data_IF_993874782153
#
_entry.id   IF_993874782153
#
_cell.length_a   1.000
_cell.length_b   1.000
_cell.length_c   1.000
_cell.angle_alpha   90.00
_cell.angle_beta   90.00
_cell.angle_gamma   90.00
#
_symmetry.space_group_name_H-M   'P 1'
#
loop_
_entity.id
_entity.type
_entity.pdbx_description
1 polymer ?
#
# COMPACT_ATOMS: atom_id res chain seq x y z
N UNK A 1 20.55 90.74 -51.14
CA UNK A 1 19.29 90.56 -51.83
C UNK A 1 18.30 89.84 -51.98
N UNK A 2 17.35 89.36 -50.48
CA UNK A 2 15.92 89.15 -51.01
C UNK A 2 15.75 87.76 -51.93
N UNK A 3 14.95 87.25 -52.05
CA UNK A 3 13.72 86.89 -51.02
C UNK A 3 13.21 85.10 -50.53
N UNK A 4 12.64 85.00 -49.40
CA UNK A 4 10.91 85.01 -49.49
C UNK A 4 10.69 83.64 -49.44
N UNK A 5 10.17 82.54 -48.63
CA UNK A 5 8.64 82.28 -48.36
C UNK A 5 7.97 81.50 -49.48
N UNK A 6 7.36 80.20 -49.08
CA UNK A 6 6.42 79.55 -48.25
C UNK A 6 5.86 78.85 -48.77
N UNK A 7 4.70 78.31 -48.06
CA UNK A 7 4.72 76.87 -47.65
C UNK A 7 3.35 76.52 -48.70
N UNK A 8 3.26 74.99 -48.53
CA UNK A 8 1.43 74.41 -49.33
C UNK A 8 1.30 72.87 -49.00
N UNK A 9 1.11 72.65 -48.22
CA UNK A 9 -0.13 71.20 -48.21
C UNK A 9 -0.54 70.73 -49.11
N UNK A 10 -0.49 69.21 -49.11
CA UNK A 10 -1.68 68.23 -49.34
C UNK A 10 -1.60 67.00 -49.13
N UNK A 11 -2.70 66.08 -48.48
CA UNK A 11 -2.97 65.17 -48.31
C UNK A 11 -2.76 63.72 -48.25
N UNK A 12 -2.97 62.68 -47.53
CA UNK A 12 -3.51 61.25 -47.69
C UNK A 12 -2.79 60.71 -48.76
N UNK A 13 -1.89 59.43 -47.55
CA UNK A 13 -3.07 57.90 -47.33
C UNK A 13 -2.11 56.91 -46.61
N UNK A 14 -2.55 56.68 -45.60
CA UNK A 14 -2.63 55.33 -45.04
C UNK A 14 -2.83 54.14 -45.35
N UNK A 15 -2.59 52.48 -45.34
CA UNK A 15 -1.66 52.11 -44.22
C UNK A 15 -0.70 51.42 -44.80
N UNK A 16 0.06 50.59 -44.01
CA UNK A 16 0.60 49.44 -43.76
C UNK A 16 1.35 49.57 -42.68
N UNK A 17 0.82 48.91 -41.28
CA UNK A 17 1.03 47.94 -40.77
C UNK A 17 2.45 46.96 -40.66
N UNK A 18 3.29 47.22 -39.41
CA UNK A 18 3.82 45.88 -39.15
C UNK A 18 3.60 46.55 -37.42
N UNK A 19 2.76 46.30 -37.04
CA UNK A 19 2.86 45.81 -35.63
C UNK A 19 3.16 44.94 -34.83
N UNK A 20 4.61 45.53 -34.05
CA UNK A 20 5.50 44.68 -33.50
C UNK A 20 4.83 43.59 -32.52
N UNK A 21 4.65 42.70 -32.61
CA UNK A 21 4.40 41.43 -31.79
C UNK A 21 5.50 42.03 -30.69
N UNK A 22 5.16 42.72 -29.63
CA UNK A 22 6.17 42.09 -28.17
C UNK A 22 5.37 40.94 -27.88
N UNK A 23 5.98 40.03 -28.09
CA UNK A 23 5.49 38.38 -27.56
C UNK A 23 5.88 38.77 -26.04
N UNK A 24 4.60 39.52 -25.10
CA UNK A 24 4.46 39.13 -23.84
C UNK A 24 4.26 38.03 -23.75
N UNK A 25 5.53 37.02 -23.01
CA UNK A 25 5.29 35.75 -22.50
C UNK A 25 4.77 36.01 -21.17
N UNK A 26 3.72 35.04 -21.18
CA UNK A 26 2.63 34.92 -19.85
C UNK A 26 3.34 34.15 -19.25
N UNK A 27 4.50 34.08 -18.18
CA UNK A 27 4.93 33.12 -17.60
C UNK A 27 3.62 32.32 -17.07
N UNK A 28 3.23 31.57 -17.08
CA UNK A 28 2.14 30.27 -16.85
C UNK A 28 2.75 29.83 -15.40
N UNK A 29 2.75 30.34 -14.12
CA UNK A 29 2.55 29.83 -12.93
C UNK A 29 1.82 28.15 -13.22
N UNK A 30 2.27 27.32 -13.10
CA UNK A 30 1.70 25.99 -13.31
C UNK A 30 1.77 25.57 -11.61
N UNK A 31 0.60 26.51 -11.13
CA UNK A 31 0.54 25.96 -9.89
C UNK A 31 0.50 24.23 -10.10
N UNK A 32 1.11 23.29 -9.36
CA UNK A 32 1.47 22.11 -9.28
C UNK A 32 0.61 21.80 -8.06
N UNK A 33 -0.83 21.46 -8.46
CA UNK A 33 -1.46 20.94 -7.52
C UNK A 33 -0.84 19.78 -6.22
N UNK A 34 -0.13 20.34 -5.72
CA UNK A 34 -0.02 18.76 -5.05
C UNK A 34 -1.09 17.82 -4.06
N UNK A 35 -0.98 17.37 -5.05
CA UNK A 35 -2.00 16.30 -4.80
C UNK A 35 -1.54 15.69 -3.85
N UNK A 36 -2.63 15.21 -2.84
CA UNK A 36 -1.70 14.32 -1.61
C UNK A 36 -1.58 12.65 -1.97
N UNK A 37 0.09 13.00 -2.15
CA UNK A 37 0.23 11.56 -2.45
C UNK A 37 -0.31 10.33 -1.51
N UNK A 38 -1.30 9.74 -2.32
CA UNK A 38 -1.91 8.17 -1.42
C UNK A 38 -0.47 7.51 -1.72
N UNK A 39 -0.40 6.95 -0.09
CA UNK A 39 1.18 6.43 -0.17
C UNK A 39 0.36 4.86 0.12
N UNK A 40 1.25 4.14 -0.58
CA UNK A 40 1.02 2.68 -0.26
C UNK A 40 2.37 2.35 0.51
N UNK A 41 2.26 1.83 1.46
CA UNK A 41 3.30 0.33 1.95
C UNK A 41 3.45 -0.84 1.86
N UNK A 42 4.34 -1.69 1.34
CA UNK A 42 4.36 -2.71 0.72
C UNK A 42 5.47 -3.55 1.25
N UNK A 43 5.69 -4.85 1.92
CA UNK A 43 6.05 -5.70 2.28
C UNK A 43 5.86 -6.93 1.16
N UNK A 44 7.03 -7.06 0.49
CA UNK A 44 7.57 -8.29 -0.34
C UNK A 44 8.03 -9.02 0.50
N UNK A 45 7.42 -10.78 0.85
CA UNK A 45 8.16 -12.03 1.22
C UNK A 45 9.45 -12.37 0.22
N UNK A 46 9.75 -11.99 -1.43
CA UNK A 46 10.60 -12.18 -1.96
C UNK A 46 11.68 -13.00 -1.95
N UNK A 47 10.99 -14.80 -1.63
CA UNK A 47 11.39 -16.11 -1.39
C UNK A 47 12.01 -15.98 0.58
N UNK A 48 11.50 -15.06 1.02
CA UNK A 48 11.66 -15.42 2.60
C UNK A 48 11.40 -16.72 3.01
N UNK A 49 12.19 -16.90 3.75
CA UNK A 49 12.14 -18.64 4.60
C UNK A 49 10.94 -18.21 5.38
N UNK A 50 9.90 -19.62 5.12
CA UNK A 50 8.79 -19.54 6.24
C UNK A 50 9.67 -19.91 8.27
N UNK A 51 8.69 -19.12 8.89
CA UNK A 51 9.15 -19.62 10.43
C UNK A 51 8.98 -21.23 10.33
N UNK A 52 9.63 -22.05 11.52
CA UNK A 52 9.76 -22.60 11.95
C UNK A 52 8.38 -23.16 12.33
N UNK A 53 8.10 -24.63 12.00
CA UNK A 53 6.75 -25.30 12.11
C UNK A 53 6.15 -24.65 13.87
N UNK A 54 4.98 -24.66 13.68
CA UNK A 54 4.48 -24.26 14.84
C UNK A 54 4.85 -22.80 15.79
N UNK A 55 5.45 -22.12 14.79
CA UNK A 55 5.95 -20.34 15.00
C UNK A 55 5.16 -19.45 14.44
N UNK A 56 5.15 -18.91 15.34
CA UNK A 56 4.47 -17.25 15.11
C UNK A 56 5.24 -16.27 14.81
N UNK A 57 5.55 -15.71 13.84
CA UNK A 57 6.71 -14.62 13.64
C UNK A 57 6.24 -13.07 13.34
N UNK A 58 6.57 -12.35 13.98
CA UNK A 58 6.55 -11.02 13.50
C UNK A 58 7.41 -10.60 12.09
N UNK A 59 7.13 -9.85 11.38
CA UNK A 59 7.94 -9.50 10.07
C UNK A 59 8.16 -7.83 9.77
N UNK A 60 7.32 -7.11 10.02
CA UNK A 60 6.71 -5.58 9.70
C UNK A 60 5.87 -5.03 10.45
N UNK A 61 6.29 -3.40 10.42
CA UNK A 61 5.03 -2.52 11.02
C UNK A 61 4.69 -1.52 9.81
N UNK A 62 3.18 -1.86 9.59
CA UNK A 62 2.78 -0.74 8.92
C UNK A 62 2.42 0.28 9.74
N UNK A 63 1.75 1.57 9.34
CA UNK A 63 0.97 2.34 9.80
C UNK A 63 0.01 2.76 9.39
N UNK A 64 -1.41 2.29 9.70
CA UNK A 64 -2.87 3.02 9.26
C UNK A 64 -2.93 3.96 9.91
N UNK A 65 -3.62 4.70 8.78
CA UNK A 65 -4.36 5.84 8.79
C UNK A 65 -6.10 5.56 8.88
N UNK A 66 -7.06 5.91 9.61
CA UNK A 66 -8.26 5.44 9.08
C UNK A 66 -8.87 7.13 8.81
N UNK A 67 -10.04 6.93 8.37
CA UNK A 67 -10.62 8.02 7.94
C UNK A 67 -11.32 9.39 8.87
N UNK A 68 -11.44 8.94 9.92
CA UNK A 68 -11.46 9.58 10.94
C UNK A 68 -10.31 10.61 11.09
N UNK A 69 -9.02 10.22 11.10
CA UNK A 69 -7.95 10.61 11.34
C UNK A 69 -7.49 11.19 9.97
N UNK A 70 -8.09 11.13 9.03
CA UNK A 70 -7.44 11.96 7.78
C UNK A 70 -7.05 13.70 7.17
N UNK A 71 -6.15 14.04 7.68
CA UNK A 71 -5.66 15.28 7.30
C UNK A 71 -6.68 15.99 6.34
N UNK A 72 -7.03 15.64 5.63
CA UNK A 72 -7.79 16.32 4.28
C UNK A 72 -9.34 15.79 3.92
N UNK A 73 -9.79 16.24 2.77
CA UNK A 73 -11.08 15.79 2.44
C UNK A 73 -10.65 13.86 2.95
N UNK A 74 -12.21 13.27 3.29
CA UNK A 74 -12.84 11.90 3.67
C UNK A 74 -12.84 11.42 2.31
N UNK A 75 -11.77 10.34 1.54
CA UNK A 75 -12.05 10.60 -0.11
C UNK A 75 -12.25 9.14 0.15
N UNK A 76 -11.68 7.97 0.96
CA UNK A 76 -11.86 6.90 1.10
C UNK A 76 -11.00 5.59 2.29
N UNK A 77 -11.50 4.82 2.66
CA UNK A 77 -10.92 4.11 3.33
C UNK A 77 -9.65 3.20 3.35
N UNK A 78 -8.77 3.60 4.17
CA UNK A 78 -7.53 2.49 3.72
C UNK A 78 -7.74 0.89 3.76
N UNK A 79 -6.77 0.62 2.88
CA UNK A 79 -7.04 -0.84 2.29
C UNK A 79 -5.84 -1.79 2.96
N UNK A 80 -6.22 -3.02 3.44
CA UNK A 80 -5.30 -4.18 3.26
C UNK A 80 -5.63 -4.58 2.15
N UNK A 81 -4.21 -5.15 1.23
CA UNK A 81 -4.33 -6.22 0.33
C UNK A 81 -3.28 -7.22 0.57
N UNK A 82 -4.01 -8.50 0.25
CA UNK A 82 -2.78 -9.61 0.11
C UNK A 82 -2.58 -10.19 -1.06
N UNK A 83 -1.33 -9.95 -1.60
CA UNK A 83 -1.37 -10.15 -3.46
C UNK A 83 -0.66 -11.30 -3.52
N UNK A 84 -0.77 -12.11 -4.32
CA UNK A 84 -0.08 -13.37 -5.46
C UNK A 84 0.89 -14.28 -3.79
N UNK A 85 0.02 -14.41 -2.98
CA UNK A 85 1.06 -14.94 -1.97
C UNK A 85 0.64 -16.67 -2.23
N UNK A 86 1.93 -17.35 -2.10
CA UNK A 86 2.17 -18.36 -2.45
C UNK A 86 3.15 -18.93 -1.64
N UNK A 87 3.29 -20.63 -1.35
CA UNK A 87 3.94 -21.28 -0.65
C UNK A 87 4.90 -21.88 -1.32
N UNK A 88 6.64 -22.30 -1.65
CA UNK A 88 6.73 -22.96 -2.44
C UNK A 88 8.22 -23.79 -1.95
N UNK A 89 8.53 -25.01 -2.02
CA UNK A 89 10.00 -26.01 -1.64
C UNK A 89 11.30 -24.49 -2.18
N UNK A 90 12.16 -24.83 -1.18
CA UNK A 90 13.40 -24.53 -2.06
C UNK A 90 13.60 -24.80 -4.04
N UNK A 91 13.75 -25.67 -4.11
CA UNK A 91 13.59 -26.79 -5.24
C UNK A 91 12.67 -25.54 -6.83
N UNK A 92 11.61 -24.70 -5.83
CA UNK A 92 10.54 -23.99 -6.68
C UNK A 92 9.55 -25.28 -7.30
N UNK A 93 9.36 -26.26 -6.54
CA UNK A 93 7.97 -27.01 -6.76
C UNK A 93 7.11 -26.58 -5.40
N UNK A 94 5.92 -26.71 -6.40
CA UNK A 94 4.62 -26.81 -5.18
C UNK A 94 4.61 -27.44 -4.12
N UNK A 95 4.52 -26.50 -3.01
CA UNK A 95 4.06 -27.34 -1.34
C UNK A 95 2.71 -28.06 -1.58
N UNK A 96 2.06 -28.99 -1.33
CA UNK A 96 0.86 -29.32 -1.03
C UNK A 96 0.89 -29.09 0.77
N UNK A 97 -0.83 -29.32 0.78
CA UNK A 97 -1.12 -29.31 2.76
C UNK A 97 -0.60 -28.22 3.69
N UNK A 98 -0.26 -27.28 2.89
CA UNK A 98 0.42 -26.24 4.22
C UNK A 98 -0.84 -25.53 4.45
N UNK A 99 -0.13 -25.56 6.04
CA UNK A 99 -1.28 -24.78 7.48
C UNK A 99 -0.20 -23.76 7.58
N UNK A 100 -0.05 -22.56 6.84
CA UNK A 100 0.77 -21.35 6.52
C UNK A 100 -0.56 -20.22 6.65
N UNK A 101 -0.53 -19.54 7.57
CA UNK A 101 -1.11 -18.13 7.65
C UNK A 101 -0.32 -16.64 7.99
N UNK A 102 -1.21 -15.63 6.77
CA UNK A 102 -0.37 -14.43 6.97
C UNK A 102 -1.20 -13.58 7.97
N UNK A 103 -1.26 -12.79 8.93
CA UNK A 103 -1.90 -11.83 9.79
C UNK A 103 -1.50 -10.46 9.62
N UNK A 104 -2.44 -9.52 9.92
CA UNK A 104 -2.30 -7.78 10.20
C UNK A 104 -2.95 -7.94 11.07
N UNK A 105 -2.86 -7.45 12.05
CA UNK A 105 -2.90 -7.32 13.18
C UNK A 105 -2.66 -5.86 13.92
N UNK A 106 -3.71 -4.96 15.00
CA UNK A 106 -3.24 -4.07 15.34
C UNK A 106 -2.28 -4.27 16.38
N UNK A 107 -0.89 -3.72 16.47
CA UNK A 107 0.09 -3.96 17.18
C UNK A 107 -0.22 -3.78 18.37
N UNK A 108 -0.86 -2.86 19.26
CA UNK A 108 -1.10 -2.17 20.58
C UNK A 108 -1.78 -3.24 21.07
N UNK A 109 -2.93 -4.07 20.42
CA UNK A 109 -3.65 -5.42 21.30
C UNK A 109 -3.56 -6.78 20.84
N UNK A 110 -2.23 -6.95 19.99
CA UNK A 110 -1.52 -7.97 19.80
C UNK A 110 -1.61 -9.01 20.57
N UNK A 111 -1.44 -8.86 21.66
CA UNK A 111 -1.27 -10.01 22.56
C UNK A 111 -2.60 -10.13 23.42
N UNK A 112 -3.35 -8.95 23.43
CA UNK A 112 -4.46 -9.64 23.87
C UNK A 112 -5.93 -10.47 23.00
N UNK A 113 -5.85 -9.86 21.86
CA UNK A 113 -5.99 -10.71 20.60
C UNK A 113 -5.59 -11.69 20.30
N UNK A 114 -4.53 -12.73 20.42
CA UNK A 114 -4.36 -13.74 20.31
C UNK A 114 -3.63 -14.43 21.27
N UNK A 115 -3.55 -15.73 21.37
CA UNK A 115 -3.38 -16.66 22.14
C UNK A 115 -1.89 -17.40 21.06
N UNK A 116 -1.44 -17.49 21.61
CA UNK A 116 -0.14 -17.46 20.82
C UNK A 116 0.04 -18.78 20.79
N UNK A 117 -0.16 -19.21 21.89
CA UNK A 117 -0.01 -20.99 21.97
C UNK A 117 -1.41 -22.13 21.47
N UNK A 118 -2.22 -21.05 20.69
CA UNK A 118 -3.48 -21.97 20.45
C UNK A 118 -3.95 -21.68 18.44
N UNK A 119 -2.75 -20.34 18.22
CA UNK A 119 -2.90 -20.39 16.42
C UNK A 119 -2.62 -21.81 15.67
N UNK A 120 -1.96 -22.17 16.08
CA UNK A 120 -1.17 -23.40 15.68
C UNK A 120 -2.04 -24.95 15.97
N UNK A 121 -2.99 -24.58 16.74
CA UNK A 121 -4.28 -26.00 17.41
C UNK A 121 -3.57 -26.85 17.92
N UNK A 122 -4.12 -27.12 18.90
CA UNK A 122 -3.04 -28.77 19.59
C UNK A 122 -3.40 -29.24 19.16
N UNK A 123 -4.60 -29.93 18.21
CA UNK A 123 -4.89 -31.33 17.13
C UNK A 123 -4.96 -30.93 15.95
N UNK A 124 -3.69 -31.64 15.49
CA UNK A 124 -3.38 -31.55 14.54
C UNK A 124 -2.55 -30.88 13.25
N UNK A 125 -2.07 -29.69 13.92
CA UNK A 125 -1.02 -28.84 13.01
C UNK A 125 -2.14 -27.87 12.08
N UNK A 126 -3.59 -27.64 12.02
CA UNK A 126 -4.49 -26.65 11.41
C UNK A 126 -4.37 -25.44 11.89
N UNK A 127 -4.25 -24.19 11.20
CA UNK A 127 -4.35 -22.90 11.33
C UNK A 127 -5.77 -22.75 11.91
N UNK A 128 -6.21 -22.38 13.37
CA UNK A 128 -7.06 -21.57 13.69
C UNK A 128 -7.21 -20.77 13.85
N UNK A 129 -7.86 -19.60 13.30
CA UNK A 129 -7.62 -18.08 13.66
C UNK A 129 -8.14 -18.01 15.02
N UNK A 130 -7.34 -17.94 16.23
CA UNK A 130 -7.71 -18.10 17.61
C UNK A 130 -7.67 -16.19 17.63
N UNK A 131 -8.39 -15.88 17.77
CA UNK A 131 -9.04 -14.29 18.50
C UNK A 131 -9.75 -14.87 19.17
N UNK A 132 -8.82 -14.20 20.95
CA UNK A 132 -9.41 -13.83 22.15
C UNK A 132 -10.83 -13.19 21.63
N UNK A 133 -12.24 -13.41 22.59
CA UNK A 133 -13.46 -12.45 22.16
C UNK A 133 -12.54 -11.47 22.75
N UNK A 134 -12.27 -10.06 21.74
CA UNK A 134 -12.19 -8.71 22.03
C UNK A 134 -12.67 -7.66 20.77
N UNK A 135 -12.75 -6.55 21.54
CA UNK A 135 -13.41 -5.66 20.46
C UNK A 135 -12.64 -5.19 19.40
N UNK A 136 -11.20 -5.52 19.38
CA UNK A 136 -10.15 -5.31 18.28
C UNK A 136 -10.22 -6.15 17.02
N UNK A 137 -10.77 -7.10 17.63
CA UNK A 137 -10.76 -8.68 16.48
C UNK A 137 -11.52 -8.33 14.93
N UNK A 138 -12.10 -6.97 15.08
CA UNK A 138 -12.55 -6.22 13.27
C UNK A 138 -11.56 -5.95 12.77
N UNK A 139 -10.76 -5.71 13.47
CA UNK A 139 -9.49 -4.42 12.52
C UNK A 139 -8.51 -6.01 12.75
N UNK A 140 -8.52 -6.85 12.78
CA UNK A 140 -7.52 -8.06 12.61
C UNK A 140 -8.14 -8.78 11.49
N UNK A 141 -6.81 -9.16 10.12
CA UNK A 141 -7.23 -9.69 9.25
C UNK A 141 -5.98 -10.99 8.96
N UNK A 142 -6.56 -12.30 8.98
CA UNK A 142 -5.33 -13.15 8.67
C UNK A 142 -5.85 -13.91 7.19
N UNK A 143 -5.34 -14.32 6.61
CA UNK A 143 -5.02 -14.69 5.20
C UNK A 143 -4.51 -16.42 5.06
N UNK A 144 -5.12 -17.41 4.83
CA UNK A 144 -4.28 -18.62 4.29
C UNK A 144 -3.60 -18.32 3.54
N UNK A 145 -2.30 -18.87 3.43
CA UNK A 145 -1.53 -18.97 1.99
C UNK A 145 -1.74 -20.40 1.39
N UNK A 146 -2.62 -20.55 0.40
CA UNK A 146 -3.15 -21.38 -0.44
C UNK A 146 -2.15 -21.94 -1.57
N UNK A 147 -1.95 -23.00 -1.64
CA UNK A 147 -1.04 -24.01 -2.67
C UNK A 147 -1.36 -25.04 -3.44
N UNK A 148 -2.05 -25.48 -4.31
CA UNK A 148 -0.97 -24.25 -5.68
C UNK A 148 -1.57 -22.83 -6.24
N UNK A 149 -3.18 -22.35 -5.45
CA UNK A 149 -3.88 -21.54 -6.32
C UNK A 149 -3.21 -20.20 -5.28
N UNK A 150 -3.41 -18.96 -6.51
CA UNK A 150 -2.96 -18.21 -5.82
C UNK A 150 -4.19 -17.64 -5.58
N UNK A 151 -4.08 -16.80 -4.69
CA UNK A 151 -5.05 -16.03 -3.66
C UNK A 151 -4.98 -14.43 -3.25
N UNK A 152 -5.95 -13.73 -3.44
CA UNK A 152 -5.95 -12.01 -3.44
C UNK A 152 -6.84 -12.02 -2.71
N UNK A 153 -6.41 -11.19 -1.43
CA UNK A 153 -7.73 -10.79 -0.26
C UNK A 153 -7.30 -9.49 0.03
N UNK A 154 -8.25 -8.34 -0.10
CA UNK A 154 -8.96 -7.19 0.45
C UNK A 154 -9.65 -7.23 1.51
N UNK A 155 -9.20 -6.50 2.47
CA UNK A 155 -9.89 -5.93 3.30
C UNK A 155 -10.03 -4.15 3.51
N UNK A 156 -11.00 -3.40 4.32
CA UNK A 156 -11.28 -2.06 4.80
C UNK A 156 -10.08 -1.99 6.32
N UNK A 157 -9.44 -1.40 6.51
CA UNK A 157 -9.02 -1.29 7.64
C UNK A 157 -9.71 0.12 8.12
N UNK A 158 -10.27 0.28 9.02
CA UNK A 158 -11.03 1.50 9.72
C UNK A 158 -10.59 1.99 11.20
N UNK A 159 -9.41 1.32 11.86
CA UNK A 159 -8.48 1.94 12.89
C UNK A 159 -7.62 2.25 12.66
N UNK A 160 -6.45 3.76 13.63
CA UNK A 160 -6.02 4.53 12.73
C UNK A 160 -4.43 3.37 13.64
N UNK A 161 -3.54 3.42 13.49
CA UNK A 161 -2.37 3.25 14.21
C UNK A 161 -1.14 2.01 13.72
N UNK A 162 -0.28 1.35 14.58
CA UNK A 162 0.43 0.47 14.02
C UNK A 162 -0.15 -0.75 13.76
N UNK A 163 0.44 -1.57 12.93
CA UNK A 163 -0.48 -2.78 12.35
C UNK A 163 1.04 -3.75 12.43
N UNK A 164 0.74 -4.92 13.05
CA UNK A 164 2.12 -6.00 12.80
C UNK A 164 1.88 -6.94 11.91
N UNK A 165 2.11 -7.10 10.71
CA UNK A 165 2.53 -8.14 10.00
C UNK A 165 3.18 -9.11 10.59
N UNK A 166 2.46 -10.71 10.84
CA UNK A 166 2.50 -11.95 11.17
C UNK A 166 2.61 -13.05 10.42
N UNK A 167 3.47 -13.73 10.47
CA UNK A 167 3.39 -15.19 9.51
C UNK A 167 3.57 -16.21 10.43
N UNK A 168 2.60 -16.92 10.55
CA UNK A 168 2.52 -18.44 11.33
C UNK A 168 2.69 -19.39 10.40
N UNK A 169 3.38 -20.96 10.68
CA UNK A 169 3.59 -22.06 10.14
C UNK A 169 2.81 -23.18 11.11
N UNK A 170 1.66 -23.15 10.89
CA UNK A 170 1.18 -24.44 11.65
C UNK A 170 1.59 -25.83 10.79
N UNK A 171 2.06 -26.29 9.83
CA UNK A 171 2.01 -27.23 9.17
C UNK A 171 2.72 -28.51 10.17
N UNK A 172 2.68 -29.52 9.93
CA UNK A 172 3.57 -30.81 10.73
C UNK A 172 4.84 -30.55 10.05
N UNK A 173 5.63 -30.62 11.40
CA UNK A 173 7.16 -30.64 11.26
C UNK A 173 7.61 -32.01 10.46
N UNK A 174 6.64 -33.00 10.68
CA UNK A 174 6.55 -34.78 10.06
C UNK A 174 6.78 -34.43 8.49
N UNK A 175 6.51 -33.25 8.06
CA UNK A 175 6.40 -32.91 6.21
C UNK A 175 7.54 -32.31 5.88
N UNK A 176 9.05 -33.36 5.89
CA UNK A 176 10.43 -33.14 4.94
C UNK A 176 11.39 -32.08 5.14
N UNK A 177 12.54 -32.15 5.28
CA UNK A 177 13.92 -31.76 5.42
C UNK A 177 13.71 -30.86 4.41
N UNK A 178 12.51 -30.12 3.64
CA UNK A 178 12.50 -29.53 2.34
C UNK A 178 12.42 -28.14 3.04
N UNK A 179 13.39 -26.70 3.05
CA UNK A 179 12.73 -25.80 3.26
C UNK A 179 12.41 -24.86 2.44
N UNK A 180 11.10 -24.00 3.13
CA UNK A 180 10.07 -23.49 2.50
C UNK A 180 9.85 -22.11 2.54
N UNK A 181 9.77 -21.35 1.26
CA UNK A 181 9.82 -20.09 0.82
C UNK A 181 8.40 -19.59 0.79
N UNK A 182 8.39 -18.26 1.05
CA UNK A 182 6.94 -17.45 1.10
C UNK A 182 7.58 -16.28 -0.10
N UNK A 183 6.33 -16.14 -0.76
CA UNK A 183 6.31 -15.43 -2.03
C UNK A 183 4.86 -14.55 -2.12
N UNK A 184 4.85 -13.35 -2.78
CA UNK A 184 3.95 -12.37 -2.64
C UNK A 184 4.12 -11.02 -1.90
N UNK A 185 2.99 -10.35 -1.70
CA UNK A 185 3.17 -9.04 -0.42
C UNK A 185 1.51 -8.75 -0.10
N UNK A 186 2.23 -8.10 0.83
CA UNK A 186 1.17 -7.09 1.80
C UNK A 186 0.91 -5.96 1.93
N UNK A 187 -0.09 -5.27 1.14
CA UNK A 187 -0.06 -3.79 0.56
C UNK A 187 -1.28 -2.99 2.05
N UNK A 188 -0.35 -2.19 2.30
CA UNK A 188 -1.47 -1.28 2.90
C UNK A 188 -1.74 0.05 2.20
N UNK A 189 -2.83 0.28 1.76
CA UNK A 189 -3.21 1.60 1.24
C UNK A 189 -3.54 2.71 1.85
N UNK A 190 -3.22 3.68 2.47
CA UNK A 190 -3.29 4.99 2.77
C UNK A 190 -3.90 6.09 1.83
N UNK A 191 -4.92 6.15 1.52
CA UNK A 191 -5.89 6.89 0.44
C UNK A 191 -5.58 8.64 0.89
N UNK A 192 -5.23 8.89 2.41
CA UNK A 192 -4.01 10.17 2.21
C UNK A 192 -2.81 10.53 2.04
N UNK A 193 -2.56 11.55 2.35
CA UNK A 193 -1.03 11.92 2.05
C UNK A 193 -0.60 12.30 3.84
N UNK A 194 -0.07 11.69 4.10
CA UNK A 194 0.70 12.50 5.48
C UNK A 194 1.99 12.73 5.05
N UNK A 195 1.98 14.32 4.88
CA UNK A 195 3.19 14.84 4.40
C UNK A 195 4.37 14.83 5.57
#
# INVERSE_FOLDING_TARGET
LKAVLAPGTDRRRSPTSRRSMAMSAAALLVAACAAPLARAEVFNFNGAALPDAGVLEGRFLFYVHSLEDSPGPKVAESKLMFKDIRVRKENGDKAKDLDVAIGVLPWSEYANLLDSKTVCGNEGGKFTPAFKDHASKQHAHWHLAKSPAIDDASYTLGRSGPYLLVVANCGSSTSSSTKLSLYGSVVVKNPYGYA
#
